data_IF_173936153963
#
_entry.id   IF_173936153963
#
_cell.length_a   1.000
_cell.length_b   1.000
_cell.length_c   1.000
_cell.angle_alpha   90.00
_cell.angle_beta   90.00
_cell.angle_gamma   90.00
#
_symmetry.space_group_name_H-M   'P 1'
#
loop_
_entity.id
_entity.type
_entity.pdbx_description
1 polymer ?
#
# COMPACT_ATOMS: atom_id res chain seq x y z
N UNK A 1 4.15 -31.64 -11.55
CA UNK A 1 4.57 -30.55 -10.77
C UNK A 1 5.83 -29.59 -11.55
N UNK A 2 5.76 -28.83 -11.99
CA UNK A 2 6.79 -27.93 -12.86
C UNK A 2 8.19 -27.58 -11.71
N UNK A 3 8.95 -27.72 -12.59
CA UNK A 3 10.70 -27.57 -11.50
C UNK A 3 10.19 -25.65 -10.54
N UNK A 4 10.67 -25.76 -9.62
CA UNK A 4 10.48 -24.55 -8.69
C UNK A 4 12.06 -23.97 -9.73
N UNK A 5 11.51 -23.04 -9.97
CA UNK A 5 12.24 -22.02 -10.50
C UNK A 5 13.34 -21.38 -9.99
N UNK A 6 14.77 -22.18 -9.53
CA UNK A 6 15.67 -21.63 -8.29
C UNK A 6 16.15 -20.23 -8.44
N UNK A 7 15.57 -19.06 -9.31
CA UNK A 7 16.54 -18.17 -9.14
C UNK A 7 14.83 -16.89 -9.06
N UNK A 8 13.78 -17.21 -8.91
CA UNK A 8 12.04 -16.83 -8.37
C UNK A 8 12.58 -15.49 -7.65
N UNK A 9 13.15 -15.93 -6.42
CA UNK A 9 13.25 -14.83 -5.68
C UNK A 9 14.54 -13.81 -5.98
N UNK A 10 15.10 -13.42 -6.86
CA UNK A 10 16.27 -13.04 -7.60
C UNK A 10 15.41 -12.24 -8.41
N UNK A 11 14.38 -12.94 -9.09
CA UNK A 11 13.98 -12.56 -10.30
C UNK A 11 12.77 -11.42 -9.63
N UNK A 12 12.33 -11.80 -8.48
CA UNK A 12 11.30 -11.20 -7.47
C UNK A 12 11.84 -9.90 -6.70
N UNK A 13 13.39 -9.98 -6.52
CA UNK A 13 14.37 -9.27 -6.54
C UNK A 13 14.44 -7.71 -7.15
N UNK A 14 14.70 -8.41 -8.50
CA UNK A 14 14.26 -7.51 -9.55
C UNK A 14 13.16 -6.18 -9.67
N UNK A 15 12.29 -7.32 -10.07
CA UNK A 15 10.74 -7.18 -10.17
C UNK A 15 10.25 -5.97 -9.13
N UNK A 16 10.52 -6.75 -7.87
CA UNK A 16 9.86 -5.71 -6.16
C UNK A 16 10.80 -4.75 -6.76
N UNK A 17 12.29 -4.85 -7.13
CA UNK A 17 12.52 -3.72 -6.16
C UNK A 17 12.69 -2.35 -7.27
N UNK A 18 12.35 -2.93 -9.17
CA UNK A 18 11.76 -1.37 -9.56
C UNK A 18 10.62 -1.14 -9.19
N UNK A 19 9.64 -2.12 -8.68
CA UNK A 19 8.31 -1.73 -8.49
C UNK A 19 8.30 -0.97 -6.89
N UNK A 20 9.35 -0.77 -6.09
CA UNK A 20 9.68 -0.41 -4.87
C UNK A 20 10.14 0.91 -5.22
N UNK A 21 11.50 1.32 -6.12
CA UNK A 21 11.60 2.46 -6.64
C UNK A 21 10.29 3.59 -7.00
N UNK A 22 9.44 2.58 -7.94
CA UNK A 22 8.50 4.06 -8.47
C UNK A 22 7.59 4.10 -7.29
N UNK A 23 6.96 3.51 -6.81
CA UNK A 23 6.23 3.14 -5.16
C UNK A 23 6.99 4.39 -4.09
N UNK A 24 8.13 4.93 -4.04
CA UNK A 24 9.19 5.76 -3.04
C UNK A 24 8.90 6.88 -4.02
N UNK A 25 9.48 7.11 -5.41
CA UNK A 25 9.76 8.31 -5.71
C UNK A 25 8.62 8.69 -6.37
N UNK A 26 7.67 8.39 -7.22
CA UNK A 26 6.68 8.50 -7.90
C UNK A 26 5.38 8.94 -6.97
N UNK A 27 5.68 7.85 -6.00
CA UNK A 27 4.37 8.34 -5.03
C UNK A 27 4.83 9.04 -4.08
N UNK A 28 5.61 9.71 -3.61
CA UNK A 28 6.03 10.55 -3.19
C UNK A 28 5.93 12.06 -3.96
N UNK A 29 6.41 12.10 -5.21
CA UNK A 29 6.17 13.14 -5.91
C UNK A 29 4.95 13.63 -6.15
N UNK A 30 3.32 12.27 -6.46
CA UNK A 30 2.07 12.63 -6.16
C UNK A 30 1.78 13.28 -4.95
N UNK A 31 2.23 12.48 -4.01
CA UNK A 31 1.51 12.94 -2.86
C UNK A 31 2.14 13.94 -2.17
N UNK A 32 3.37 14.91 -2.55
CA UNK A 32 3.95 16.42 -2.51
C UNK A 32 3.15 17.11 -3.47
N UNK A 33 2.60 16.67 -4.57
CA UNK A 33 1.83 17.11 -5.97
C UNK A 33 0.28 17.55 -5.15
N UNK A 34 0.04 16.87 -4.11
CA UNK A 34 -1.30 16.63 -3.89
C UNK A 34 -2.35 16.07 -4.90
N UNK A 35 -1.68 15.34 -5.79
CA UNK A 35 -2.96 14.94 -6.82
C UNK A 35 -3.47 14.29 -6.52
N UNK A 36 -5.11 14.26 -6.71
CA UNK A 36 -6.18 13.40 -6.42
C UNK A 36 -5.68 11.94 -7.05
N UNK A 37 -6.69 10.88 -6.28
CA UNK A 37 -5.92 9.15 -7.23
C UNK A 37 -4.59 9.01 -6.61
N UNK A 38 -3.77 9.31 -6.47
CA UNK A 38 -2.29 9.09 -6.44
C UNK A 38 -2.05 7.82 -6.23
N UNK A 39 -2.74 6.98 -5.02
CA UNK A 39 -3.34 5.55 -5.12
C UNK A 39 -3.52 4.57 -6.38
N UNK A 40 -4.72 5.29 -6.88
CA UNK A 40 -5.04 4.65 -8.01
C UNK A 40 -3.95 3.93 -8.76
N UNK A 41 -3.40 5.62 -9.47
CA UNK A 41 -2.40 5.83 -10.31
C UNK A 41 -1.43 4.46 -9.99
N UNK A 42 -0.78 4.69 -8.56
CA UNK A 42 -0.03 3.70 -7.84
C UNK A 42 0.05 2.14 -8.29
N UNK A 43 -1.38 1.80 -7.74
CA UNK A 43 -1.94 0.55 -8.05
C UNK A 43 -1.73 0.06 -9.83
N UNK A 44 -1.61 1.19 -10.49
CA UNK A 44 -2.07 1.14 -12.23
C UNK A 44 -0.90 0.55 -12.64
N UNK A 45 0.30 1.51 -12.44
CA UNK A 45 1.74 0.89 -12.66
C UNK A 45 1.90 0.05 -12.13
N UNK A 46 1.33 -0.55 -11.11
CA UNK A 46 1.83 -1.92 -9.48
C UNK A 46 1.37 -2.96 -11.25
N UNK A 47 0.39 -3.11 -11.83
CA UNK A 47 -0.19 -4.06 -12.11
C UNK A 47 0.23 -3.89 -13.53
N UNK A 48 0.62 -2.98 -13.96
CA UNK A 48 1.40 -2.35 -15.80
C UNK A 48 2.71 -3.32 -15.51
N UNK A 49 3.53 -3.16 -14.14
CA UNK A 49 4.56 -3.37 -14.16
C UNK A 49 4.78 -5.22 -14.04
N UNK A 50 4.08 -5.43 -12.96
CA UNK A 50 3.62 -6.78 -13.18
C UNK A 50 3.82 -7.79 -13.85
N UNK A 51 2.82 -7.53 -15.06
CA UNK A 51 1.93 -8.09 -16.18
C UNK A 51 2.79 -7.91 -16.91
N UNK A 52 3.82 -6.74 -17.38
CA UNK A 52 5.07 -7.17 -18.06
C UNK A 52 6.43 -7.52 -17.57
N UNK A 53 6.86 -7.79 -16.55
CA UNK A 53 7.42 -8.38 -16.03
C UNK A 53 7.06 -9.97 -16.18
N UNK A 54 5.35 -10.92 -16.48
CA UNK A 54 5.83 -11.78 -16.11
C UNK A 54 5.82 -12.58 -17.83
N UNK A 55 5.50 -11.40 -18.75
CA UNK A 55 5.93 -11.77 -20.32
C UNK A 55 7.51 -11.99 -20.21
N UNK A 56 8.31 -11.39 -19.33
CA UNK A 56 9.53 -11.61 -19.72
C UNK A 56 9.72 -13.41 -18.31
N UNK A 57 9.75 -12.96 -17.46
CA UNK A 57 9.79 -13.83 -16.63
C UNK A 57 8.19 -14.86 -16.46
N UNK A 58 8.30 -15.89 -17.03
CA UNK A 58 6.85 -16.73 -16.95
C UNK A 58 7.47 -17.72 -15.97
N UNK A 59 7.83 -17.15 -14.79
CA UNK A 59 7.93 -17.93 -13.19
C UNK A 59 6.55 -17.78 -12.09
N UNK A 60 5.73 -18.77 -11.73
CA UNK A 60 4.84 -19.13 -10.95
C UNK A 60 5.19 -18.71 -9.53
N UNK A 61 4.36 -17.52 -8.93
CA UNK A 61 4.63 -16.76 -7.64
C UNK A 61 5.58 -16.01 -7.86
N UNK A 62 5.98 -15.01 -8.91
CA UNK A 62 6.58 -13.89 -8.52
C UNK A 62 5.94 -12.62 -8.55
N UNK A 63 4.72 -12.91 -8.47
CA UNK A 63 4.25 -11.47 -8.42
C UNK A 63 3.95 -11.12 -6.77
N UNK A 64 3.46 -12.48 -5.92
CA UNK A 64 3.31 -11.87 -4.60
C UNK A 64 4.59 -11.74 -3.94
N UNK A 65 5.59 -12.21 -4.04
CA UNK A 65 7.13 -12.36 -3.86
C UNK A 65 8.03 -10.77 -4.48
N UNK A 66 7.39 -10.37 -5.49
CA UNK A 66 8.12 -9.15 -5.59
C UNK A 66 6.95 -7.86 -4.88
N UNK A 67 5.85 -8.26 -4.73
CA UNK A 67 4.86 -7.53 -3.76
C UNK A 67 5.68 -7.30 -2.61
N UNK A 68 5.44 -8.39 -2.10
CA UNK A 68 6.29 -8.78 -0.24
C UNK A 68 7.43 -7.76 0.03
N UNK A 69 8.48 -8.13 -1.43
CA UNK A 69 10.07 -7.06 -1.36
C UNK A 69 9.49 -5.94 -1.71
N UNK A 70 8.41 -5.73 -2.58
CA UNK A 70 7.81 -3.66 -2.62
C UNK A 70 7.44 -3.70 -1.54
N UNK A 71 6.56 -4.16 -0.88
CA UNK A 71 5.79 -3.77 0.45
C UNK A 71 6.64 -3.43 1.46
N UNK A 72 7.82 -4.45 2.04
CA UNK A 72 8.77 -4.41 2.99
C UNK A 72 9.91 -2.76 2.70
N UNK A 73 10.12 -3.24 1.16
CA UNK A 73 11.18 -1.76 0.79
C UNK A 73 10.01 -0.44 1.04
N UNK A 74 9.20 -0.52 0.78
CA UNK A 74 8.32 1.28 1.28
C UNK A 74 7.78 1.13 2.32
N UNK A 75 8.02 -0.13 3.64
CA UNK A 75 8.15 0.13 4.99
C UNK A 75 9.26 0.76 5.52
N UNK A 76 10.29 0.79 4.76
CA UNK A 76 11.94 0.91 5.25
C UNK A 76 11.93 2.51 4.90
N UNK A 77 10.91 3.26 3.85
CA UNK A 77 11.15 4.61 3.29
C UNK A 77 10.80 5.23 4.64
N UNK A 78 11.07 6.56 4.67
CA UNK A 78 11.06 7.56 5.83
C UNK A 78 9.90 8.27 6.46
N UNK A 79 8.75 7.89 5.10
CA UNK A 79 7.44 7.98 4.89
C UNK A 79 6.85 8.04 6.08
N UNK A 80 6.03 8.83 6.56
CA UNK A 80 5.56 8.83 8.09
C UNK A 80 4.00 7.81 8.19
N UNK A 81 3.51 7.41 7.09
CA UNK A 81 2.60 6.32 6.78
C UNK A 81 2.95 5.19 6.38
N UNK A 82 2.89 4.20 7.11
CA UNK A 82 3.75 2.80 6.77
C UNK A 82 2.97 1.98 6.62
N UNK A 83 2.19 1.25 7.13
CA UNK A 83 0.97 0.12 6.87
C UNK A 83 0.11 0.01 6.11
N UNK A 84 -0.37 1.17 6.02
CA UNK A 84 -1.64 1.63 4.85
C UNK A 84 -0.81 1.10 3.16
N UNK A 85 -0.28 1.68 2.99
CA UNK A 85 0.88 1.58 1.59
C UNK A 85 0.88 0.11 1.87
N UNK A 86 1.43 -0.32 2.03
CA UNK A 86 2.19 -1.56 2.16
C UNK A 86 1.17 -2.38 2.12
N UNK A 87 -0.20 -2.73 3.23
CA UNK A 87 -1.02 -4.06 3.24
C UNK A 87 -1.75 -3.67 1.94
N UNK A 88 -1.77 -2.60 0.71
CA UNK A 88 -2.57 -2.12 -0.33
C UNK A 88 -1.50 -2.90 -1.36
N UNK A 89 -0.31 -2.61 -1.75
CA UNK A 89 0.88 -3.19 -2.36
C UNK A 89 0.64 -4.92 -2.19
N UNK A 90 0.91 -5.40 -1.00
CA UNK A 90 1.04 -7.05 -1.04
C UNK A 90 -0.99 -7.49 -1.41
N UNK A 91 -1.89 -6.78 -1.39
CA UNK A 91 -3.36 -7.17 -1.34
C UNK A 91 -3.34 -7.27 -3.10
N UNK A 92 -3.05 -6.09 -3.38
CA UNK A 92 -2.82 -6.04 -4.95
C UNK A 92 -2.26 -7.61 -6.00
N UNK A 93 -0.84 -7.36 -4.76
CA UNK A 93 -0.19 -8.47 -5.61
C UNK A 93 -0.72 -10.24 -5.58
N UNK A 94 -0.95 -10.26 -4.05
CA UNK A 94 -1.69 -11.84 -3.73
C UNK A 94 -2.68 -11.83 -4.77
N UNK A 95 -3.99 -10.38 -5.15
CA UNK A 95 -4.74 -11.36 -5.93
C UNK A 95 -4.44 -11.18 -7.20
N UNK A 96 -3.82 -10.37 -8.16
CA UNK A 96 -3.22 -10.67 -8.81
C UNK A 96 -2.87 -11.99 -9.29
N UNK A 97 -1.40 -12.72 -8.22
CA UNK A 97 -1.49 -13.82 -8.20
C UNK A 97 -2.13 -15.20 -8.39
N UNK A 98 -3.65 -14.59 -7.63
CA UNK A 98 -4.43 -15.63 -7.35
C UNK A 98 -5.36 -15.78 -8.43
N UNK A 99 -5.77 -14.48 -9.11
CA UNK A 99 -6.05 -14.60 -10.34
C UNK A 99 -5.51 -15.68 -11.32
N UNK A 100 -4.53 -15.44 -11.43
CA UNK A 100 -3.41 -15.83 -12.55
C UNK A 100 -3.34 -17.16 -11.94
N UNK A 101 -3.49 -17.54 -10.61
CA UNK A 101 -3.21 -19.26 -10.54
C UNK A 101 -4.57 -19.54 -10.70
N UNK A 102 -5.75 -19.19 -10.85
CA UNK A 102 -7.07 -20.11 -11.22
C UNK A 102 -7.65 -20.16 -12.58
N UNK A 103 -6.72 -18.82 -13.36
CA UNK A 103 -7.67 -18.77 -14.86
C UNK A 103 -6.52 -19.06 -15.68
N UNK A 104 -4.98 -19.28 -14.93
CA UNK A 104 -3.50 -19.34 -15.57
C UNK A 104 -3.04 -17.84 -16.22
N UNK A 105 -2.28 -18.11 -17.64
CA UNK A 105 -1.61 -16.83 -18.17
C UNK A 105 -1.62 -16.66 -19.52
N UNK A 106 -2.92 -15.54 -19.92
CA UNK A 106 -3.47 -15.79 -21.16
C UNK A 106 -3.89 -14.13 -20.98
N UNK A 107 -3.72 -13.62 -22.02
CA UNK A 107 -4.37 -12.12 -22.06
C UNK A 107 -5.80 -11.84 -21.35
N UNK A 108 -6.80 -12.66 -20.73
CA UNK A 108 -8.12 -12.51 -20.54
C UNK A 108 -7.84 -12.51 -19.10
N UNK A 109 -7.16 -13.60 -18.65
CA UNK A 109 -6.45 -13.55 -17.38
C UNK A 109 -5.85 -12.54 -16.51
N UNK A 110 -5.05 -11.78 -17.38
CA UNK A 110 -4.37 -10.64 -17.30
C UNK A 110 -5.07 -9.62 -17.38
N UNK A 111 -6.21 -9.03 -18.02
CA UNK A 111 -7.12 -8.53 -17.69
C UNK A 111 -7.67 -8.23 -16.54
N UNK A 112 -7.93 -9.81 -16.53
CA UNK A 112 -9.26 -9.47 -15.25
C UNK A 112 -8.23 -9.55 -13.75
N UNK A 113 -7.27 -9.91 -13.74
CA UNK A 113 -6.12 -9.36 -12.73
C UNK A 113 -5.69 -8.29 -12.55
N UNK A 114 -5.83 -7.48 -13.80
CA UNK A 114 -5.56 -6.03 -13.42
C UNK A 114 -6.84 -5.16 -12.76
N UNK A 115 -7.97 -5.41 -13.10
CA UNK A 115 -9.52 -5.49 -12.73
C UNK A 115 -9.13 -5.19 -11.19
N UNK A 116 -9.16 -6.64 -10.98
CA UNK A 116 -9.21 -6.83 -9.35
C UNK A 116 -8.11 -6.47 -8.96
N UNK A 117 -7.14 -5.85 -9.36
CA UNK A 117 -5.96 -5.52 -8.52
C UNK A 117 -6.40 -3.78 -8.04
N UNK A 118 -7.02 -3.51 -9.46
CA UNK A 118 -7.15 -1.87 -9.25
C UNK A 118 -8.74 -1.42 -8.21
N UNK A 119 -9.63 -2.75 -8.15
CA UNK A 119 -10.83 -2.58 -7.57
C UNK A 119 -9.99 -2.77 -6.37
N UNK A 120 -9.06 -3.74 -5.60
CA UNK A 120 -8.85 -4.03 -4.73
C UNK A 120 -7.99 -2.47 -3.82
N UNK A 121 -7.52 -1.49 -4.33
CA UNK A 121 -6.91 -0.58 -4.14
C UNK A 121 -8.20 0.54 -3.49
N UNK A 122 -9.32 0.36 -4.24
CA UNK A 122 -10.24 1.38 -3.39
C UNK A 122 -11.06 0.47 -1.98
N UNK A 123 -11.35 -0.77 -2.53
CA UNK A 123 -11.63 -1.56 -1.49
C UNK A 123 -10.77 -1.36 -0.45
N UNK A 124 -9.69 -1.10 -0.26
CA UNK A 124 -8.31 -1.18 0.87
C UNK A 124 -8.46 0.01 1.52
N UNK A 125 -8.92 1.30 0.89
CA UNK A 125 -8.79 2.72 0.85
C UNK A 125 -10.42 2.39 1.69
N UNK A 126 -11.41 1.88 1.45
CA UNK A 126 -12.76 1.87 2.11
C UNK A 126 -12.58 0.94 3.76
N UNK A 127 -12.02 -0.25 3.72
CA UNK A 127 -11.81 -0.57 4.47
C UNK A 127 -10.99 0.18 5.69
N UNK A 128 -9.85 0.70 5.33
CA UNK A 128 -9.12 1.94 6.33
C UNK A 128 -10.38 3.05 7.06
N UNK A 129 -11.42 3.64 6.13
CA UNK A 129 -11.90 4.42 6.30
C UNK A 129 -13.10 4.19 7.26
N UNK A 130 -13.38 2.90 6.75
CA UNK A 130 -14.52 1.94 7.96
C UNK A 130 -13.80 1.47 9.35
N UNK A 131 -12.07 1.34 9.12
CA UNK A 131 -12.09 0.80 10.47
C UNK A 131 -11.44 2.57 11.35
N UNK A 132 -11.13 3.76 10.65
CA UNK A 132 -11.17 4.75 11.45
C UNK A 132 -12.06 5.30 12.12
N UNK A 133 -13.36 5.11 11.49
CA UNK A 133 -14.63 6.01 11.14
C UNK A 133 -15.79 5.36 11.63
N UNK A 134 -15.88 3.68 11.55
CA UNK A 134 -17.20 3.06 12.08
C UNK A 134 -17.82 2.73 11.56
N UNK A 135 -19.16 2.48 11.54
CA UNK A 135 -20.23 1.94 10.93
C UNK A 135 -20.81 2.87 10.53
N UNK A 136 -20.49 4.28 11.93
CA UNK A 136 -21.60 5.75 11.45
C UNK A 136 -20.92 6.17 10.82
N UNK A 137 -19.76 5.78 9.59
CA UNK A 137 -19.51 6.76 8.26
C UNK A 137 -20.35 5.85 7.38
N UNK A 138 -21.12 4.62 7.65
CA UNK A 138 -21.86 4.32 6.37
C UNK A 138 -23.54 4.70 6.36
N UNK A 139 -23.66 5.08 7.61
CA UNK A 139 -24.69 5.49 7.59
C UNK A 139 -25.09 7.14 7.85
N UNK A 140 -23.71 7.90 8.12
CA UNK A 140 -23.74 9.29 7.11
C UNK A 140 -24.05 9.40 5.56
N UNK A 141 -22.90 8.74 5.35
CA UNK A 141 -23.04 7.86 3.72
C UNK A 141 -24.37 7.98 3.19
N UNK A 142 -24.81 7.14 4.12
CA UNK A 142 -26.68 6.35 3.05
C UNK A 142 -27.19 7.55 3.27
N UNK A 143 -27.23 8.46 4.52
CA UNK A 143 -28.39 9.89 4.94
C UNK A 143 -28.02 11.08 3.82
N UNK A 144 -26.37 10.90 3.17
CA UNK A 144 -25.57 11.66 1.88
C UNK A 144 -26.34 11.56 0.91
N UNK A 145 -26.18 10.27 0.68
CA UNK A 145 -27.06 9.89 -0.90
C UNK A 145 -28.34 9.86 -1.10
N UNK A 146 -29.45 9.53 0.04
CA UNK A 146 -30.72 10.37 0.20
C UNK A 146 -30.83 11.91 0.15
N UNK A 147 -30.02 12.38 0.51
CA UNK A 147 -29.87 14.02 0.49
C UNK A 147 -30.12 14.15 -1.08
N UNK A 148 -29.02 13.74 -1.66
CA UNK A 148 -28.42 14.10 -3.03
C UNK A 148 -30.22 13.56 -3.94
N UNK A 149 -30.04 12.32 -3.84
CA UNK A 149 -31.47 11.92 -4.66
C UNK A 149 -32.43 12.63 -4.47
N UNK A 150 -32.97 13.50 -3.30
CA UNK A 150 -34.12 14.49 -2.84
C UNK A 150 -33.75 15.25 -3.87
N UNK A 151 -32.34 16.21 -4.19
CA UNK A 151 -32.03 17.33 -4.47
C UNK A 151 -31.99 16.92 -6.14
N UNK A 152 -32.00 15.97 -6.66
CA UNK A 152 -31.65 15.77 -8.28
C UNK A 152 -32.90 14.47 -8.04
N UNK A 153 -34.12 14.96 -8.08
CA UNK A 153 -35.15 13.78 -8.45
C UNK A 153 -35.32 13.27 -10.03
N UNK A 154 -34.68 13.69 -10.71
CA UNK A 154 -34.35 12.72 -12.18
C UNK A 154 -33.26 11.56 -12.60
N UNK A 155 -32.62 11.99 -11.18
CA UNK A 155 -31.43 10.98 -11.02
C UNK A 155 -32.44 9.34 -10.55
N UNK A 156 -32.70 8.60 -11.80
CA UNK A 156 -33.34 7.14 -11.37
C UNK A 156 -32.24 6.33 -10.83
N UNK A 157 -31.01 6.80 -10.55
CA UNK A 157 -29.88 5.55 -10.34
C UNK A 157 -29.74 5.56 -8.36
N UNK A 158 -30.00 4.16 -8.35
CA UNK A 158 -30.36 3.73 -6.76
C UNK A 158 -28.27 3.30 -6.14
N UNK A 159 -28.27 3.77 -5.13
CA UNK A 159 -27.07 3.66 -4.84
C UNK A 159 -25.88 2.17 -5.39
N UNK A 160 -26.79 1.12 -5.71
CA UNK A 160 -26.09 -0.10 -6.02
C UNK A 160 -25.38 0.34 -7.54
N UNK A 161 -25.87 0.81 -8.48
CA UNK A 161 -25.92 2.03 -9.98
C UNK A 161 -24.45 2.76 -9.45
N UNK A 162 -24.19 3.17 -8.57
CA UNK A 162 -23.69 4.18 -8.04
C UNK A 162 -21.95 3.00 -7.92
N UNK A 163 -22.25 2.37 -7.26
CA UNK A 163 -21.24 1.26 -6.96
C UNK A 163 -20.62 0.83 -8.08
N UNK A 164 -21.95 0.14 -8.59
CA UNK A 164 -21.39 -0.44 -10.11
C UNK A 164 -20.73 0.18 -11.30
N UNK A 165 -20.83 1.83 -10.89
CA UNK A 165 -20.23 2.68 -11.87
C UNK A 165 -18.83 2.65 -11.48
N UNK A 166 -18.75 2.76 -10.25
CA UNK A 166 -17.44 2.78 -9.89
C UNK A 166 -16.37 1.70 -10.11
N UNK A 167 -17.29 0.87 -9.97
CA UNK A 167 -16.86 -0.71 -9.96
C UNK A 167 -16.39 -0.81 -11.30
N UNK A 168 -17.01 -0.45 -12.77
CA UNK A 168 -16.53 -0.74 -13.77
C UNK A 168 -15.29 0.35 -14.32
N UNK A 169 -15.64 1.37 -13.80
CA UNK A 169 -14.66 2.34 -14.18
C UNK A 169 -13.17 2.09 -13.56
N UNK A 170 -13.39 1.53 -12.66
CA UNK A 170 -11.97 1.01 -12.05
C UNK A 170 -11.48 -0.64 -12.56
N UNK A 171 -12.38 -1.19 -13.17
CA UNK A 171 -12.47 -2.61 -13.76
C UNK A 171 -11.55 -2.52 -15.03
N UNK A 172 -12.18 -1.48 -15.70
CA UNK A 172 -11.42 -0.93 -17.03
C UNK A 172 -10.15 -0.39 -16.83
N UNK A 173 -10.30 0.83 -15.86
CA UNK A 173 -9.16 1.34 -15.97
C UNK A 173 -7.71 -0.13 -15.34
N UNK A 174 -8.07 -1.09 -15.02
CA UNK A 174 -7.28 -1.93 -14.31
C UNK A 174 -6.87 -3.12 -15.36
N UNK A 175 -7.98 -3.28 -16.33
CA UNK A 175 -7.79 -3.99 -17.34
C UNK A 175 -6.79 -2.74 -18.55
N UNK A 176 -6.96 -2.04 -18.80
CA UNK A 176 -6.27 -0.64 -19.23
C UNK A 176 -4.88 -1.00 -18.76
N UNK A 177 -4.59 -0.55 -17.83
CA UNK A 177 -3.30 -0.90 -17.50
C UNK A 177 -2.53 -2.51 -17.56
N UNK A 178 -3.19 -3.24 -17.35
CA UNK A 178 -2.84 -4.78 -17.60
C UNK A 178 -2.48 -5.17 -18.89
N UNK A 179 -3.41 -4.52 -20.17
CA UNK A 179 -2.93 -4.34 -21.76
C UNK A 179 -2.01 -3.73 -21.58
N UNK A 180 -1.54 -2.47 -21.44
CA UNK A 180 -0.47 -2.14 -21.48
C UNK A 180 0.67 -2.64 -20.73
N UNK A 181 0.67 -3.36 -19.92
CA UNK A 181 1.47 -4.17 -19.38
C UNK A 181 1.94 -5.22 -20.43
N UNK A 182 1.04 -5.94 -20.80
CA UNK A 182 1.13 -6.63 -21.58
C UNK A 182 1.93 -6.62 -23.19
N UNK A 183 1.40 -5.50 -23.77
CA UNK A 183 1.92 -4.91 -24.76
C UNK A 183 3.48 -4.27 -24.68
N UNK A 184 3.70 -3.99 -23.13
CA UNK A 184 5.19 -3.57 -23.29
C UNK A 184 6.35 -4.41 -22.86
N UNK A 185 5.50 -5.46 -21.93
CA UNK A 185 6.63 -6.63 -21.74
C UNK A 185 6.94 -7.51 -23.25
N UNK A 186 5.35 -7.53 -24.13
CA UNK A 186 6.11 -8.01 -25.21
C UNK A 186 7.09 -7.37 -26.29
N UNK A 187 6.52 -6.22 -25.93
CA UNK A 187 7.87 -5.15 -26.77
C UNK A 187 9.31 -5.28 -26.14
N UNK A 188 9.19 -5.53 -25.30
CA UNK A 188 10.56 -5.38 -24.80
C UNK A 188 11.35 -6.91 -25.33
N UNK A 189 10.75 -8.29 -25.09
CA UNK A 189 11.01 -9.35 -25.41
C UNK A 189 11.58 -9.33 -27.07
N UNK A 190 10.48 -8.45 -28.09
CA UNK A 190 10.78 -8.31 -29.47
C UNK A 190 12.06 -6.91 -29.62
N UNK A 191 12.41 -6.50 -28.91
CA UNK A 191 13.49 -5.49 -28.85
C UNK A 191 14.52 -6.15 -28.43
N UNK A 192 15.05 -7.14 -28.34
CA UNK A 192 16.02 -7.91 -27.65
C UNK A 192 16.74 -7.31 -26.96
N UNK A 193 17.58 -8.26 -25.74
CA UNK A 193 18.17 -7.45 -24.50
C UNK A 193 19.58 -6.93 -25.78
N UNK A 194 19.16 -5.97 -25.42
CA UNK A 194 20.15 -4.74 -25.47
C UNK A 194 21.58 -4.74 -23.95
N UNK A 195 22.12 -6.19 -24.60
CA UNK A 195 23.57 -5.95 -23.81
C UNK A 195 23.86 -4.40 -23.22
N UNK A 196 23.61 -4.12 -22.07
CA UNK A 196 24.62 -2.97 -21.36
C UNK A 196 25.72 -3.69 -20.63
N UNK A 197 26.80 -3.10 -20.52
CA UNK A 197 27.50 -2.70 -19.30
C UNK A 197 27.44 -2.33 -18.43
N UNK A 198 27.37 -3.42 -17.77
CA UNK A 198 27.10 -3.10 -16.26
C UNK A 198 28.43 -2.52 -15.64
N UNK A 199 27.56 -1.01 -14.57
CA UNK A 199 29.44 -0.27 -13.83
C UNK A 199 30.04 -1.56 -13.31
N UNK A 200 31.24 -1.53 -13.42
CA UNK A 200 32.28 -2.76 -13.02
C UNK A 200 32.02 -2.79 -11.58
N UNK A 201 32.04 -1.70 -10.58
CA UNK A 201 31.75 -1.39 -8.97
C UNK A 201 30.35 -0.45 -8.71
N UNK A 202 29.50 -1.61 -8.24
CA UNK A 202 28.88 -0.64 -7.03
C UNK A 202 29.06 -0.87 -5.82
N UNK A 203 30.38 0.64 -5.12
CA UNK A 203 29.85 -0.31 -4.19
C UNK A 203 29.04 -0.63 -2.81
N UNK A 204 28.86 -1.36 -2.25
CA UNK A 204 27.89 -2.55 -1.44
C UNK A 204 27.70 -1.56 -0.61
N UNK A 205 28.60 -0.80 0.14
CA UNK A 205 28.66 0.05 1.28
C UNK A 205 27.28 0.69 1.32
N UNK A 206 27.31 1.54 0.10
CA UNK A 206 26.06 2.28 0.00
C UNK A 206 24.62 1.79 0.51
N UNK A 207 24.83 0.74 0.10
CA UNK A 207 23.73 -0.15 0.76
C UNK A 207 23.71 -0.96 1.91
N UNK A 208 24.11 -0.29 2.35
CA UNK A 208 23.93 -0.25 4.01
C UNK A 208 23.56 0.58 5.01
N UNK A 209 23.70 1.48 4.38
CA UNK A 209 22.77 2.83 5.18
C UNK A 209 21.88 3.03 5.37
N UNK A 210 20.50 2.42 4.50
CA UNK A 210 19.57 2.50 4.80
C UNK A 210 18.91 1.61 5.31
N UNK A 211 19.69 0.27 5.91
CA UNK A 211 19.03 -0.34 6.90
C UNK A 211 19.46 0.02 8.28
N UNK A 212 20.41 1.22 8.42
CA UNK A 212 20.20 1.65 10.11
C UNK A 212 18.97 2.41 10.18
N UNK A 213 18.57 1.67 10.84
CA UNK A 213 17.20 2.38 11.91
C UNK A 213 18.03 3.44 12.35
N UNK A 214 16.93 4.28 12.62
CA UNK A 214 17.68 5.85 13.47
C UNK A 214 18.50 5.91 14.66
N UNK A 215 19.19 6.41 15.12
CA UNK A 215 20.30 6.36 16.05
C UNK A 215 19.28 6.30 16.94
N UNK A 216 19.24 5.33 18.29
CA UNK A 216 18.94 5.78 19.54
C UNK A 216 17.16 5.45 19.31
N UNK A 217 16.67 4.25 18.08
CA UNK A 217 15.23 3.95 18.32
C UNK A 217 15.56 2.14 18.98
N UNK A 218 14.63 1.96 20.46
CA UNK A 218 14.65 0.92 21.11
C UNK A 218 13.73 0.27 20.79
N UNK A 219 13.64 -1.25 20.63
CA UNK A 219 12.25 -1.84 19.98
C UNK A 219 12.42 -2.94 21.16
N UNK A 220 10.77 -3.04 21.58
CA UNK A 220 10.22 -4.51 22.65
C UNK A 220 9.23 -4.86 21.70
N UNK A 221 9.22 -6.05 21.71
CA UNK A 221 8.80 -7.29 21.68
C UNK A 221 7.17 -7.43 22.05
N UNK A 222 6.97 -6.67 23.73
CA UNK A 222 6.02 -7.09 24.42
C UNK A 222 4.94 -5.70 24.25
N UNK A 223 6.01 -4.95 23.28
CA UNK A 223 4.83 -3.59 23.29
C UNK A 223 4.38 -3.80 21.55
N UNK A 224 4.55 -5.01 20.95
CA UNK A 224 4.32 -4.80 19.27
C UNK A 224 2.83 -5.75 19.64
N UNK A 225 3.06 -6.80 21.12
CA UNK A 225 2.15 -7.63 20.86
C UNK A 225 0.91 -6.96 22.16
N UNK A 226 1.63 -6.20 22.85
CA UNK A 226 0.62 -5.23 23.30
C UNK A 226 -0.88 -4.12 22.44
N UNK A 227 0.11 -3.42 21.79
CA UNK A 227 -0.40 -2.62 20.09
C UNK A 227 -1.11 -3.59 19.65
N UNK A 228 -0.97 -5.06 19.08
CA UNK A 228 -1.03 -5.63 18.24
C UNK A 228 -2.76 -5.90 19.45
N UNK A 229 -3.02 -6.17 20.13
CA UNK A 229 -4.07 -6.72 21.26
C UNK A 229 -4.94 -5.18 21.35
N UNK A 230 -4.80 -4.49 22.00
CA UNK A 230 -4.97 -2.45 22.29
C UNK A 230 -5.42 -2.41 20.55
N UNK A 231 -5.37 -2.45 19.25
CA UNK A 231 -6.07 -1.78 18.22
C UNK A 231 -7.63 -2.63 18.36
N UNK A 232 -7.63 -4.21 18.51
CA UNK A 232 -8.82 -4.55 18.10
C UNK A 232 -9.62 -4.26 19.87
N UNK A 233 -9.33 -4.47 20.52
CA UNK A 233 -10.14 -3.72 21.99
C UNK A 233 -10.17 -2.38 22.00
N UNK A 234 -9.58 -1.76 21.33
CA UNK A 234 -10.06 -0.54 21.45
C UNK A 234 -10.84 0.12 20.89
N UNK A 235 -11.25 -0.86 19.53
CA UNK A 235 -12.06 -0.32 18.14
C UNK A 235 -13.66 -1.25 18.96
N UNK A 236 -13.47 -2.57 19.70
CA UNK A 236 -14.62 -3.14 20.41
C UNK A 236 -15.17 -2.26 21.59
N UNK A 237 -14.21 -1.76 22.45
CA UNK A 237 -14.71 -0.67 23.52
C UNK A 237 -15.24 0.48 23.08
N UNK A 238 -15.09 1.28 22.07
CA UNK A 238 -15.13 2.71 21.44
C UNK A 238 -16.69 1.96 21.11
N UNK A 239 -16.84 1.07 19.81
CA UNK A 239 -18.02 0.72 19.76
C UNK A 239 -19.26 0.26 20.40
N UNK A 240 -18.56 0.04 21.82
CA UNK A 240 -20.10 -0.85 22.68
C UNK A 240 -20.31 0.39 23.39
N UNK A 241 -19.27 1.29 23.99
CA UNK A 241 -19.28 2.12 25.30
C UNK A 241 -19.21 3.66 24.83
N UNK A 242 -19.23 3.95 23.70
CA UNK A 242 -19.35 5.01 23.26
C UNK A 242 -18.47 6.04 23.89
N UNK A 243 -18.74 7.61 24.20
CA UNK A 243 -18.26 8.18 25.24
C UNK A 243 -18.19 7.90 27.13
N UNK A 244 -18.47 6.69 26.98
CA UNK A 244 -18.62 6.56 28.71
C UNK A 244 -17.76 6.63 29.28
N UNK A 245 -17.54 7.81 30.60
CA UNK A 245 -16.20 7.86 31.40
C UNK A 245 -15.44 6.42 31.71
N UNK A 246 -15.97 5.91 31.98
CA UNK A 246 -15.86 4.70 33.15
C UNK A 246 -14.97 3.55 31.64
N UNK A 247 -15.16 3.27 30.85
CA UNK A 247 -14.22 2.67 29.69
C UNK A 247 -13.61 3.20 28.99
N UNK A 248 -13.87 4.51 28.96
CA UNK A 248 -12.84 5.47 28.47
C UNK A 248 -11.24 5.54 28.75
N UNK A 249 -11.34 5.34 30.26
CA UNK A 249 -10.34 5.29 30.99
C UNK A 249 -9.10 4.74 30.56
N UNK A 250 -9.33 2.98 30.74
CA UNK A 250 -7.75 2.60 30.16
C UNK A 250 -7.55 2.73 28.58
N UNK A 251 -8.40 3.71 27.86
CA UNK A 251 -8.26 4.27 26.56
C UNK A 251 -7.31 5.57 26.37
N UNK A 252 -7.94 6.41 27.71
CA UNK A 252 -6.88 7.49 28.26
C UNK A 252 -5.68 7.23 28.55
N UNK A 253 -5.44 6.33 29.33
CA UNK A 253 -3.66 5.51 29.81
C UNK A 253 -3.19 5.12 28.89
N UNK A 254 -4.11 4.64 27.84
CA UNK A 254 -3.18 4.01 26.63
C UNK A 254 -3.01 4.84 25.62
N UNK A 255 -3.31 6.06 25.33
CA UNK A 255 -3.22 7.10 24.56
C UNK A 255 -2.43 8.10 25.25
N UNK A 256 -2.07 8.47 26.84
CA UNK A 256 -1.29 8.72 27.43
C UNK A 256 0.10 8.45 27.12
N UNK A 257 0.24 6.75 27.19
CA UNK A 257 1.19 6.30 27.32
C UNK A 257 1.51 6.25 25.58
N UNK A 258 1.19 6.22 24.63
CA UNK A 258 1.21 6.23 23.22
C UNK A 258 2.24 7.58 23.14
N UNK A 259 1.31 9.05 23.31
CA UNK A 259 2.24 10.40 23.46
C UNK A 259 3.01 10.25 24.26
N UNK A 260 3.65 9.80 25.16
CA UNK A 260 4.69 9.78 25.92
C UNK A 260 5.74 9.11 25.45
N UNK A 261 5.50 8.05 24.91
CA UNK A 261 7.00 6.74 24.77
C UNK A 261 6.77 6.97 23.14
N UNK A 262 6.35 7.43 22.55
CA UNK A 262 6.36 7.49 20.85
C UNK A 262 6.28 9.21 20.56
N UNK A 263 7.26 10.12 20.51
CA UNK A 263 7.16 11.35 20.30
C UNK A 263 6.36 11.93 18.58
N UNK A 264 6.68 10.90 17.92
CA UNK A 264 6.31 10.90 16.11
C UNK A 264 4.59 11.13 16.37
N UNK A 265 4.09 10.03 16.89
CA UNK A 265 2.42 10.31 17.25
C UNK A 265 2.53 11.86 17.26
N UNK A 266 2.90 12.47 17.81
CA UNK A 266 2.30 13.94 18.23
C UNK A 266 2.72 15.20 16.90
N UNK A 267 3.96 14.64 16.34
CA UNK A 267 4.63 15.38 15.04
C UNK A 267 3.24 15.31 13.79
N UNK A 268 2.84 13.61 13.86
CA UNK A 268 1.64 13.35 13.25
C UNK A 268 0.44 13.93 12.99
N UNK A 269 -0.07 14.42 14.50
CA UNK A 269 -1.21 15.17 14.70
C UNK A 269 -1.06 15.91 15.38
N UNK A 270 -0.05 16.90 14.90
CA UNK A 270 -0.19 18.22 14.63
C UNK A 270 0.10 18.63 12.80
N UNK A 271 0.01 17.76 12.35
CA UNK A 271 -0.48 18.32 11.03
C UNK A 271 -1.62 18.60 10.35
N UNK A 272 -1.96 20.14 10.37
CA UNK A 272 -3.26 20.82 9.66
C UNK A 272 -3.68 19.53 8.80
N UNK A 273 -3.82 18.82 8.03
CA UNK A 273 -4.53 18.67 7.28
C UNK A 273 -5.48 17.24 8.19
N UNK A 274 -5.12 16.77 8.68
CA UNK A 274 -5.32 15.96 9.79
C UNK A 274 -6.81 16.27 10.94
N UNK A 275 -6.14 17.41 11.22
CA UNK A 275 -7.85 18.11 11.93
C UNK A 275 -8.45 18.53 11.10
N UNK A 276 -8.20 19.01 9.82
CA UNK A 276 -9.33 19.67 9.00
C UNK A 276 -10.21 18.11 8.19
N UNK A 277 -9.42 17.11 8.31
CA UNK A 277 -10.23 16.48 7.75
C UNK A 277 -11.38 15.57 9.16
N UNK A 278 -11.14 15.74 10.06
CA UNK A 278 -11.69 15.33 11.55
C UNK A 278 -12.89 16.39 11.58
N UNK A 279 -12.77 17.46 11.81
CA UNK A 279 -13.33 18.79 11.47
C UNK A 279 -14.39 18.50 10.81
N UNK A 280 -14.02 18.05 9.19
CA UNK A 280 -14.82 18.06 8.06
C UNK A 280 -15.66 16.64 8.48
N UNK A 281 -15.35 15.59 9.20
CA UNK A 281 -16.18 14.31 9.43
C UNK A 281 -16.97 14.63 10.38
N UNK A 282 -16.86 15.92 11.70
CA UNK A 282 -17.26 15.93 12.44
C UNK A 282 -18.73 17.14 12.06
N UNK A 283 -18.19 17.56 10.67
CA UNK A 283 -19.20 18.16 10.45
C UNK A 283 -19.94 17.68 9.43
N UNK A 284 -20.04 16.64 8.99
CA UNK A 284 -20.68 15.87 8.20
C UNK A 284 -21.62 14.86 8.74
N UNK A 285 -20.99 14.76 10.05
CA UNK A 285 -22.34 13.81 11.20
C UNK A 285 -23.04 14.98 11.93
N UNK A 286 -22.69 16.22 12.35
CA UNK A 286 -23.48 17.19 12.72
C UNK A 286 -24.51 17.57 12.02
N UNK A 287 -24.70 17.45 10.37
CA UNK A 287 -25.35 17.42 9.20
C UNK A 287 -26.62 16.52 8.57
N UNK A 288 -25.60 15.33 8.65
CA UNK A 288 -26.37 14.26 8.01
C UNK A 288 -26.31 12.84 9.14
N UNK A 289 -26.37 12.81 10.50
CA UNK A 289 -26.25 11.86 11.21
C UNK A 289 -28.08 11.92 11.40
N UNK A 290 -28.68 10.79 11.34
CA UNK A 290 -30.19 10.78 11.81
C UNK A 290 -29.90 10.22 12.96
N UNK A 291 -30.39 10.62 14.28
CA UNK A 291 -30.89 9.93 15.52
C UNK A 291 -31.29 8.37 15.38
N UNK A 292 -30.78 7.44 15.50
CA UNK A 292 -31.55 6.37 15.80
C UNK A 292 -32.37 5.87 16.40
N UNK A 293 -33.56 5.26 16.21
CA UNK A 293 -34.79 4.85 17.23
C UNK A 293 -34.12 4.14 18.23
N UNK A 294 -33.39 3.82 18.56
CA UNK A 294 -32.67 2.80 19.54
C UNK A 294 -31.87 4.15 20.69
N UNK A 295 -31.44 4.95 20.19
CA UNK A 295 -30.75 7.09 21.13
C UNK A 295 -31.39 8.10 20.46
N UNK A 296 -32.31 8.30 20.15
CA UNK A 296 -33.41 9.29 20.00
C UNK A 296 -32.61 11.14 20.25
N UNK A 297 -31.60 11.23 21.17
CA UNK A 297 -31.30 11.83 21.88
C UNK A 297 -29.47 12.16 21.52
N UNK A 298 -29.12 11.26 20.76
CA UNK A 298 -28.05 11.39 20.53
C UNK A 298 -27.62 12.56 19.48
N UNK A 299 -26.68 13.14 19.76
CA UNK A 299 -26.86 13.92 18.46
C UNK A 299 -25.68 13.96 17.58
N UNK A 300 -25.53 14.33 16.28
CA UNK A 300 -24.68 14.47 15.11
C UNK A 300 -23.10 14.79 15.42
N UNK A 301 -23.23 15.65 16.38
CA UNK A 301 -21.99 16.51 16.38
C UNK A 301 -21.06 15.37 17.19
N UNK A 302 -21.94 14.44 18.89
CA UNK A 302 -21.48 13.60 19.37
C UNK A 302 -20.73 12.55 19.34
N UNK A 303 -21.68 12.04 17.87
CA UNK A 303 -21.19 10.89 16.86
C UNK A 303 -19.96 10.82 16.16
N UNK A 304 -19.98 12.53 16.27
CA UNK A 304 -18.76 12.89 15.03
C UNK A 304 -17.15 13.11 16.23
N UNK A 305 -18.18 13.42 16.90
CA UNK A 305 -16.65 13.52 18.20
C UNK A 305 -16.15 12.07 18.68
N UNK A 306 -17.30 10.99 18.60
CA UNK A 306 -16.57 9.86 18.96
C UNK A 306 -15.88 9.09 17.50
N UNK A 307 -16.41 9.54 16.50
CA UNK A 307 -15.48 9.28 15.48
C UNK A 307 -14.24 9.65 15.34
N UNK A 308 -14.26 11.29 15.54
CA UNK A 308 -12.69 11.40 15.91
C UNK A 308 -11.68 11.18 17.50
N UNK A 309 -12.18 10.69 17.99
CA UNK A 309 -11.18 10.18 19.35
C UNK A 309 -11.26 8.30 18.74
N UNK A 310 -11.60 7.92 18.34
CA UNK A 310 -11.80 6.35 17.94
C UNK A 310 -10.73 6.87 16.54
N UNK A 311 -10.66 7.60 15.64
CA UNK A 311 -9.84 7.78 14.70
C UNK A 311 -7.91 8.56 15.42
N UNK A 312 -7.99 9.29 16.04
CA UNK A 312 -6.51 9.65 16.81
C UNK A 312 -6.48 8.43 17.45
N UNK A 313 -7.20 7.96 18.35
CA UNK A 313 -6.48 6.70 19.20
C UNK A 313 -5.90 5.39 17.94
N UNK A 314 -7.00 5.28 17.17
CA UNK A 314 -6.19 3.95 16.04
C UNK A 314 -5.21 4.61 15.79
N UNK A 315 -5.50 5.63 14.80
CA UNK A 315 -4.09 6.16 14.05
C UNK A 315 -2.67 6.68 14.95
N UNK A 316 -3.00 6.73 16.31
CA UNK A 316 -1.73 6.71 17.19
C UNK A 316 -0.98 5.17 17.77
N UNK A 317 -2.18 4.08 17.65
CA UNK A 317 -2.01 2.97 17.92
C UNK A 317 -1.53 2.38 17.00
N UNK A 318 -1.69 2.36 15.62
CA UNK A 318 -0.93 1.74 14.24
C UNK A 318 0.52 2.62 13.80
N UNK A 319 0.90 3.66 14.39
CA UNK A 319 1.97 4.55 14.22
C UNK A 319 2.70 3.92 15.40
N UNK A 320 2.62 3.69 16.13
CA UNK A 320 3.31 2.25 17.30
C UNK A 320 3.11 1.10 16.69
N UNK A 321 2.30 0.49 16.60
CA UNK A 321 2.79 -0.70 15.91
C UNK A 321 3.47 -0.50 14.74
N UNK A 322 3.82 0.08 13.94
CA UNK A 322 4.64 0.05 12.97
C UNK A 322 5.98 0.78 13.13
N UNK A 323 6.15 1.50 14.36
CA UNK A 323 7.70 1.46 14.67
C UNK A 323 8.22 0.50 15.31
N UNK A 324 7.02 -0.47 15.89
CA UNK A 324 7.33 -2.11 16.71
C UNK A 324 8.01 -2.94 15.77
N UNK A 325 6.83 -2.79 14.88
CA UNK A 325 7.10 -4.07 13.48
C UNK A 325 8.52 -3.96 13.00
N UNK A 326 9.13 -2.93 13.10
CA UNK A 326 10.24 -2.70 12.72
C UNK A 326 12.06 -3.12 13.73
N UNK A 327 12.01 -4.10 14.60
CA UNK A 327 12.65 -4.43 15.75
C UNK A 327 13.12 -5.55 15.06
N UNK A 328 14.46 -5.05 15.17
CA UNK A 328 15.78 -6.14 14.70
C UNK A 328 15.51 -7.56 14.64
N UNK A 329 14.87 -8.55 15.95
CA UNK A 329 14.65 -9.53 15.94
C UNK A 329 13.41 -10.12 15.68
N UNK A 330 12.65 -9.25 14.94
CA UNK A 330 11.16 -9.94 14.19
C UNK A 330 12.51 -9.93 12.70
N UNK A 331 12.69 -9.28 12.25
CA UNK A 331 13.77 -8.90 10.68
C UNK A 331 14.37 -10.29 10.89
N UNK A 332 15.10 -10.73 12.57
CA UNK A 332 16.30 -11.90 12.35
C UNK A 332 15.27 -12.78 12.54
N UNK A 333 13.86 -13.15 13.18
CA UNK A 333 13.11 -14.57 13.44
C UNK A 333 12.48 -14.60 11.93
N UNK A 334 12.25 -14.20 11.13
CA UNK A 334 12.01 -13.80 9.96
C UNK A 334 13.47 -14.61 8.81
N UNK A 335 14.22 -15.53 9.27
CA UNK A 335 15.62 -16.21 8.98
C UNK A 335 15.34 -17.72 8.98
N UNK A 336 14.01 -17.96 8.81
CA UNK A 336 13.67 -19.26 8.27
C UNK A 336 13.84 -19.66 6.87
N UNK A 337 13.77 -20.52 6.05
CA UNK A 337 14.38 -21.13 4.94
C UNK A 337 13.61 -20.22 4.10
N UNK A 338 12.40 -20.15 3.90
CA UNK A 338 11.53 -20.03 2.81
C UNK A 338 11.62 -17.42 3.12
N UNK A 339 11.87 -17.21 4.09
CA UNK A 339 11.81 -15.59 4.66
C UNK A 339 13.49 -15.28 4.51
N UNK A 340 14.37 -16.28 4.69
CA UNK A 340 16.09 -15.66 4.05
C UNK A 340 16.23 -15.35 2.95
N UNK A 341 15.46 -16.24 1.64
CA UNK A 341 15.86 -16.06 0.57
C UNK A 341 14.87 -14.24 -0.13
N UNK A 342 14.19 -14.32 0.68
CA UNK A 342 13.10 -12.91 1.01
C UNK A 342 14.27 -12.38 1.47
N UNK A 343 14.93 -12.11 2.52
CA UNK A 343 16.16 -10.98 3.18
C UNK A 343 17.34 -10.99 2.19
N UNK A 344 17.63 -11.55 1.56
CA UNK A 344 18.47 -11.51 0.68
C UNK A 344 17.90 -10.82 -0.46
N UNK A 345 17.08 -10.97 -1.34
CA UNK A 345 16.07 -11.01 -2.01
C UNK A 345 15.93 -8.90 -1.95
N UNK A 346 15.48 -8.66 -0.74
CA UNK A 346 15.07 -7.68 -0.17
C UNK A 346 16.80 -6.63 -0.45
N UNK A 347 18.00 -7.55 0.21
CA UNK A 347 19.48 -6.60 -0.06
C UNK A 347 20.13 -6.45 -1.37
N UNK A 348 19.25 -7.23 -2.05
CA UNK A 348 19.87 -7.31 -3.47
C UNK A 348 18.87 -6.32 -3.89
N UNK A 349 17.50 -5.88 -4.23
CA UNK A 349 16.87 -5.10 -4.44
C UNK A 349 17.32 -4.07 -3.93
N UNK A 350 17.60 -3.48 -2.78
CA UNK A 350 18.66 -2.27 -2.67
C UNK A 350 19.51 -1.82 -2.95
N UNK A 351 20.63 -2.95 -3.30
CA UNK A 351 21.45 -2.55 -3.51
C UNK A 351 21.69 -2.23 -5.33
N UNK A 352 20.54 -2.97 -6.00
CA UNK A 352 20.17 -2.10 -7.44
C UNK A 352 19.32 -0.83 -7.38
N UNK A 353 18.95 -0.48 -6.48
CA UNK A 353 17.99 0.62 -6.24
C UNK A 353 18.92 1.77 -6.80
N UNK A 354 20.32 2.22 -6.06
CA UNK A 354 20.85 3.53 -6.58
C UNK A 354 21.23 3.24 -8.23
N UNK A 355 21.20 2.73 -8.68
CA UNK A 355 21.66 1.94 -10.41
C UNK A 355 20.22 1.93 -11.09
N UNK A 356 19.24 1.57 -10.84
CA UNK A 356 18.11 1.71 -11.33
C UNK A 356 17.91 3.46 -10.96
N UNK A 357 17.95 3.96 -10.10
CA UNK A 357 17.39 5.17 -10.09
C UNK A 357 18.17 6.41 -10.94
N UNK A 358 19.54 6.01 -11.15
CA UNK A 358 20.41 6.97 -11.92
C UNK A 358 19.93 6.42 -13.40
N UNK A 359 19.74 5.45 -13.58
CA UNK A 359 19.37 5.27 -14.89
C UNK A 359 17.85 5.43 -15.23
N UNK A 360 16.68 5.43 -14.51
CA UNK A 360 15.61 6.63 -14.35
C UNK A 360 15.34 8.09 -14.29
N UNK A 361 16.80 8.47 -13.81
CA UNK A 361 17.03 9.72 -13.59
C UNK A 361 16.60 11.08 -14.51
N UNK A 362 16.40 10.62 -15.43
CA UNK A 362 16.09 11.78 -16.58
C UNK A 362 14.30 11.72 -16.92
N UNK A 363 13.89 12.30 -15.55
CA UNK A 363 12.45 12.48 -15.52
C UNK A 363 11.90 13.42 -16.21
N UNK A 364 12.61 14.16 -16.87
CA UNK A 364 12.50 14.88 -18.22
C UNK A 364 11.75 13.99 -19.56
N UNK A 365 12.72 12.60 -20.00
CA UNK A 365 12.93 12.07 -20.70
C UNK A 365 11.24 10.75 -20.31
N UNK A 366 11.64 10.87 -19.22
CA UNK A 366 9.84 9.85 -18.39
C UNK A 366 8.72 10.05 -18.75
N UNK A 367 9.01 11.70 -18.09
CA UNK A 367 7.45 12.66 -18.41
C UNK A 367 7.07 12.62 -20.14
N UNK A 368 8.12 12.75 -21.08
CA UNK A 368 8.05 12.78 -22.72
C UNK A 368 7.21 11.44 -22.99
N UNK A 369 8.32 10.37 -22.97
CA UNK A 369 7.66 9.15 -23.66
C UNK A 369 7.68 8.11 -22.23
N UNK A 370 6.62 7.79 -21.70
CA UNK A 370 6.76 6.90 -20.27
C UNK A 370 6.96 5.46 -20.73
N UNK A 371 6.05 5.29 -21.59
CA UNK A 371 5.98 3.81 -21.85
C UNK A 371 7.60 3.10 -22.67
N UNK A 372 8.19 4.01 -23.49
CA UNK A 372 9.64 3.81 -23.78
C UNK A 372 10.67 3.99 -22.69
N UNK A 373 10.39 4.49 -22.08
CA UNK A 373 11.55 4.89 -20.99
C UNK A 373 11.24 3.19 -19.78
N UNK A 374 10.04 3.01 -19.86
CA UNK A 374 9.89 1.48 -19.00
C UNK A 374 10.08 0.68 -19.52
N UNK A 375 10.03 0.31 -20.99
CA UNK A 375 10.30 -0.94 -22.23
C UNK A 375 12.04 -0.77 -21.87
N UNK A 376 12.61 0.05 -22.20
CA UNK A 376 13.95 -0.30 -21.91
C UNK A 376 14.47 -0.60 -20.20
N UNK A 377 13.97 -0.10 -19.18
CA UNK A 377 13.96 -0.76 -17.63
C UNK A 377 13.90 -1.58 -17.72
N UNK A 378 12.64 -2.32 -18.34
CA UNK A 378 12.15 -4.00 -18.67
C UNK A 378 13.43 -4.87 -19.30
N UNK A 379 13.75 -4.27 -20.42
CA UNK A 379 14.68 -4.78 -21.45
C UNK A 379 16.01 -5.04 -20.54
N UNK A 380 16.33 -4.15 -19.20
CA UNK A 380 17.59 -4.20 -18.96
C UNK A 380 17.59 -5.03 -17.18
N UNK A 381 16.07 -5.59 -17.33
CA UNK A 381 15.93 -6.64 -16.19
C UNK A 381 16.57 -8.03 -16.05
N UNK A 382 16.86 -8.30 -17.39
CA UNK A 382 18.04 -9.84 -17.60
C UNK A 382 19.31 -9.50 -16.88
N UNK A 383 19.83 -8.11 -17.50
CA UNK A 383 21.49 -8.02 -17.28
C UNK A 383 21.49 -7.75 -15.57
N UNK A 384 20.38 -7.02 -14.91
CA UNK A 384 20.53 -6.84 -13.71
C UNK A 384 19.95 -8.20 -12.98
N UNK A 385 19.47 -9.23 -13.74
CA UNK A 385 19.49 -10.66 -12.86
C UNK A 385 20.67 -11.67 -13.36
N UNK A 386 21.18 -11.39 -14.18
CA UNK A 386 22.93 -11.77 -14.52
C UNK A 386 23.49 -11.72 -13.00
N UNK A 387 23.90 -10.19 -13.25
CA UNK A 387 24.97 -9.54 -12.27
C UNK A 387 24.52 -9.97 -10.90
N UNK A 388 23.39 -10.00 -10.07
CA UNK A 388 23.02 -10.74 -9.45
C UNK A 388 23.29 -12.63 -8.61
N UNK A 389 23.41 -12.90 -10.16
CA UNK A 389 23.86 -14.26 -10.28
C UNK A 389 25.82 -13.98 -10.02
N UNK A 390 26.68 -13.86 -10.49
CA UNK A 390 27.56 -13.67 -10.26
C UNK A 390 27.96 -12.98 -8.71
N UNK A 391 27.21 -12.80 -8.37
CA UNK A 391 27.20 -11.83 -6.89
C UNK A 391 27.42 -13.56 -6.34
N UNK A 392 26.67 -14.24 -6.36
CA UNK A 392 26.05 -15.02 -5.45
C UNK A 392 27.04 -16.55 -5.45
N UNK A 393 27.46 -16.52 -6.95
CA UNK A 393 28.62 -17.43 -6.27
C UNK A 393 30.15 -17.22 -5.69
#
# INVERSE_FOLDING_TARGET
>A
MPPKDPDIWLKAAVAGGLWASFEIIVGSLLHNLHLPFSGTLLAGFSVMFMIAFLQIWNSRGLIWRAGLICALMKSLSPSAIILGPMTGILMEALLMEAVLYLLGRHLTAYLIAGSVALLSAILHKLANLFILYGSDLLNIYSNLFFFMKKQFPRLEADAGDLILSVALIYSVLGSLAALAGFLLGRNALRKGQQSIELPKEVKAEEASDWQKTAPGQTFHLPLLVLHGLMIPLSLVMIRRYGLALVPLLPLLVYAGFLFIYYPRILRRLAKPFFWMQLLFMTLLAGFFWQASPDDPYQSGFEVGLEMCLRAILIVSAFSAFSVEIRNPRISGALNNAALHKAHEAIGMAFAALPLMLDRSSRLTAFLKKPLSSLSGLLAEAESWLAYHREKKD
#
